data_IF_436405886309
#
_entry.id   IF_436405886309
#
_cell.length_a   1.000
_cell.length_b   1.000
_cell.length_c   1.000
_cell.angle_alpha   90.00
_cell.angle_beta   90.00
_cell.angle_gamma   90.00
#
_symmetry.space_group_name_H-M   'P 1'
#
loop_
_entity.id
_entity.type
_entity.pdbx_description
1 polymer ?
#
# COMPACT_ATOMS: atom_id res chain seq x y z
N UNK A 1 -48.41 20.34 -17.04
CA UNK A 1 -47.53 21.05 -15.47
C UNK A 1 -47.09 19.86 -14.91
N UNK A 2 -48.10 18.85 -14.37
CA UNK A 2 -48.01 17.57 -14.04
C UNK A 2 -46.70 16.58 -14.62
N UNK A 3 -46.59 16.92 -15.88
CA UNK A 3 -45.16 16.00 -16.47
C UNK A 3 -43.76 16.87 -16.31
N UNK A 4 -44.03 17.96 -16.26
CA UNK A 4 -42.83 19.05 -15.80
C UNK A 4 -42.15 18.46 -14.60
N UNK A 5 -43.26 18.51 -13.42
CA UNK A 5 -42.52 18.39 -12.08
C UNK A 5 -42.12 17.07 -11.60
N UNK A 6 -42.57 15.40 -12.80
CA UNK A 6 -42.37 14.27 -12.64
C UNK A 6 -40.58 14.55 -12.98
N UNK A 7 -40.50 14.96 -14.28
CA UNK A 7 -38.99 15.29 -14.54
C UNK A 7 -38.08 16.04 -13.45
N UNK A 8 -38.26 16.98 -13.06
CA UNK A 8 -37.52 17.91 -12.28
C UNK A 8 -37.38 16.95 -10.82
N UNK A 9 -38.43 16.33 -10.59
CA UNK A 9 -38.24 15.32 -9.13
C UNK A 9 -36.91 14.59 -9.39
N UNK A 10 -36.83 14.06 -10.93
CA UNK A 10 -36.63 12.87 -11.45
C UNK A 10 -35.34 13.07 -11.26
N UNK A 11 -34.65 14.58 -11.69
CA UNK A 11 -33.27 15.03 -11.56
C UNK A 11 -32.56 15.24 -10.07
N UNK A 12 -33.51 15.60 -9.41
CA UNK A 12 -32.54 15.50 -8.01
C UNK A 12 -32.08 14.28 -7.29
N UNK A 13 -32.02 12.92 -8.14
CA UNK A 13 -31.28 11.70 -7.56
C UNK A 13 -30.55 11.73 -7.66
N UNK A 14 -29.84 12.38 -8.63
CA UNK A 14 -27.98 11.69 -9.45
C UNK A 14 -26.99 12.22 -8.12
N UNK A 15 -27.30 12.72 -7.14
CA UNK A 15 -25.78 12.98 -6.15
C UNK A 15 -26.03 11.75 -5.29
N UNK A 16 -26.88 11.19 -5.41
CA UNK A 16 -27.09 10.19 -4.16
C UNK A 16 -25.94 8.86 -3.93
N UNK A 17 -24.45 9.09 -4.46
CA UNK A 17 -23.99 8.12 -3.85
C UNK A 17 -23.06 8.82 -3.30
N UNK A 18 -22.74 9.98 -2.46
CA UNK A 18 -22.11 10.37 -1.55
C UNK A 18 -20.06 10.30 -1.52
N UNK A 19 -19.94 10.06 -3.10
CA UNK A 19 -18.19 9.92 -3.16
C UNK A 19 -17.99 11.28 -3.24
N UNK A 20 -17.17 11.79 -2.13
CA UNK A 20 -16.03 12.60 -2.40
C UNK A 20 -15.20 12.12 -2.65
N UNK A 21 -14.36 13.27 -3.73
CA UNK A 21 -12.80 13.08 -3.86
C UNK A 21 -11.89 12.18 -2.84
N UNK A 22 -11.05 11.49 -3.16
CA UNK A 22 -10.76 10.97 -1.85
C UNK A 22 -9.21 12.09 -1.01
N UNK A 23 -9.90 12.85 -0.40
CA UNK A 23 -8.46 13.86 0.60
C UNK A 23 -7.41 12.88 0.65
N UNK A 24 -6.52 13.83 0.33
CA UNK A 24 -5.24 13.62 1.08
C UNK A 24 -5.07 13.07 2.59
N UNK A 25 -4.36 11.76 3.09
CA UNK A 25 -4.29 11.34 4.06
C UNK A 25 -4.30 12.64 5.28
N UNK A 26 -5.29 12.78 6.13
CA UNK A 26 -5.36 13.57 7.05
C UNK A 26 -4.18 12.78 8.20
N UNK A 27 -2.92 13.12 8.34
CA UNK A 27 -2.09 12.31 8.92
C UNK A 27 -1.67 13.05 10.35
N UNK A 28 -1.46 12.66 11.93
CA UNK A 28 -1.06 13.26 12.96
C UNK A 28 0.39 13.97 12.31
N UNK A 29 0.23 15.97 12.60
CA UNK A 29 1.37 16.23 12.67
C UNK A 29 3.01 15.68 12.57
N UNK A 30 2.57 14.44 13.96
CA UNK A 30 3.99 13.82 14.21
C UNK A 30 4.43 12.93 13.03
N UNK A 31 3.78 13.04 11.71
CA UNK A 31 4.53 12.27 10.84
C UNK A 31 4.82 12.90 10.35
N UNK A 32 4.85 14.68 10.30
CA UNK A 32 5.16 15.85 8.97
C UNK A 32 6.55 15.75 8.68
N UNK A 33 7.33 15.42 9.34
CA UNK A 33 8.98 15.16 9.10
C UNK A 33 9.10 13.99 9.54
N UNK A 34 9.20 12.98 8.58
CA UNK A 34 9.28 11.29 8.70
C UNK A 34 10.68 10.81 7.98
N UNK A 35 11.42 10.30 8.53
CA UNK A 35 12.81 9.72 7.87
C UNK A 35 12.43 8.04 7.52
N UNK A 36 12.97 7.83 6.71
CA UNK A 36 12.63 5.95 6.19
C UNK A 36 14.21 5.66 5.88
N UNK A 37 13.86 4.74 7.28
CA UNK A 37 15.25 3.56 7.18
C UNK A 37 15.67 1.97 6.83
N UNK A 38 16.20 2.31 5.85
CA UNK A 38 16.23 1.13 4.83
C UNK A 38 17.03 0.28 4.46
N UNK A 39 17.46 -0.87 4.25
CA UNK A 39 18.89 -1.67 3.62
C UNK A 39 18.22 -1.87 2.14
N UNK A 40 19.40 -2.24 1.72
CA UNK A 40 19.49 -2.36 0.07
C UNK A 40 18.16 -3.24 -0.43
N UNK A 41 18.03 -4.37 0.01
CA UNK A 41 17.23 -5.25 -0.33
C UNK A 41 15.82 -4.85 -0.28
N UNK A 42 15.51 -3.46 0.34
CA UNK A 42 14.53 -2.86 0.44
C UNK A 42 14.07 -1.25 -0.35
N UNK A 43 15.33 -1.28 -0.71
CA UNK A 43 15.46 0.69 -1.19
C UNK A 43 14.26 0.75 -2.59
N UNK A 44 14.07 -0.50 -2.99
CA UNK A 44 12.46 -0.30 -4.08
C UNK A 44 11.57 -0.21 -3.39
N UNK A 45 10.74 -0.60 -2.47
CA UNK A 45 9.89 -0.53 -1.24
C UNK A 45 10.41 0.56 -0.89
N UNK A 46 11.04 1.63 -0.62
CA UNK A 46 11.88 2.47 -0.02
C UNK A 46 11.15 3.64 -1.04
N UNK A 47 11.42 3.95 -2.21
CA UNK A 47 11.38 4.85 -3.30
C UNK A 47 9.91 4.85 -3.50
N UNK A 48 8.89 3.90 -3.64
CA UNK A 48 7.77 3.99 -3.46
C UNK A 48 7.09 4.65 -2.05
N UNK A 49 7.64 4.10 -0.91
CA UNK A 49 7.03 4.37 -0.16
C UNK A 49 7.08 6.46 -0.21
N UNK A 50 8.60 6.90 -0.22
CA UNK A 50 8.97 7.81 -0.43
C UNK A 50 7.73 8.81 -0.95
N UNK A 51 7.53 7.98 -2.67
CA UNK A 51 7.00 8.96 -3.13
C UNK A 51 5.34 9.03 -2.94
N UNK A 52 4.28 8.00 -1.92
CA UNK A 52 3.47 8.08 -1.27
C UNK A 52 3.40 8.89 -0.05
N UNK A 53 4.50 9.25 0.79
CA UNK A 53 5.03 10.47 1.49
C UNK A 53 4.86 11.74 1.03
N UNK A 54 5.65 11.81 -0.27
CA UNK A 54 5.23 12.89 -0.77
C UNK A 54 4.09 13.47 -1.66
N UNK A 55 3.36 12.51 -1.78
CA UNK A 55 1.99 12.57 -2.24
C UNK A 55 1.14 12.94 -1.16
N UNK A 56 1.33 12.67 -0.15
CA UNK A 56 0.50 13.11 1.31
C UNK A 56 1.10 14.23 2.46
N UNK A 57 1.69 14.86 1.48
CA UNK A 57 2.29 16.24 2.11
C UNK A 57 3.27 15.88 3.21
N UNK A 58 4.00 14.88 3.45
CA UNK A 58 5.18 15.01 4.06
C UNK A 58 6.60 15.53 3.65
N UNK A 59 7.14 15.74 4.65
CA UNK A 59 8.28 15.76 4.64
C UNK A 59 9.65 14.67 5.03
N UNK A 60 10.45 14.36 3.87
CA UNK A 60 11.26 13.65 4.36
C UNK A 60 12.57 14.03 4.63
N UNK A 61 13.01 13.67 5.97
CA UNK A 61 14.26 14.28 6.41
C UNK A 61 15.26 13.03 6.59
N UNK A 62 16.66 13.85 7.06
CA UNK A 62 17.79 12.85 8.01
C UNK A 62 16.77 12.95 9.45
N UNK A 63 17.27 11.38 9.61
CA UNK A 63 17.12 10.94 11.16
C UNK A 63 17.13 11.93 12.12
N UNK A 64 18.33 12.66 12.42
CA UNK A 64 18.42 13.60 13.24
C UNK A 64 17.33 14.54 13.57
N UNK A 65 16.37 15.18 12.35
CA UNK A 65 15.54 15.96 12.34
C UNK A 65 14.46 15.73 11.82
N UNK A 66 14.04 13.91 12.34
CA UNK A 66 12.88 13.25 12.24
C UNK A 66 11.67 12.59 13.44
N UNK A 67 10.58 14.19 13.09
CA UNK A 67 9.57 13.62 14.24
C UNK A 67 9.35 11.66 14.29
N UNK A 68 9.33 11.60 13.17
CA UNK A 68 9.32 9.91 13.36
C UNK A 68 9.76 9.30 12.46
N UNK A 69 10.54 7.68 12.46
CA UNK A 69 11.17 7.09 12.07
C UNK A 69 10.58 6.10 11.90
N UNK A 70 10.38 5.59 10.49
CA UNK A 70 9.74 4.28 10.01
C UNK A 70 10.53 3.19 9.12
N UNK A 71 10.90 2.34 9.74
CA UNK A 71 12.07 1.65 9.31
C UNK A 71 11.57 0.15 8.88
N UNK A 72 11.86 0.19 7.47
CA UNK A 72 11.76 -1.01 6.82
C UNK A 72 12.55 -2.41 7.43
N UNK A 73 12.05 -3.35 8.12
CA UNK A 73 12.85 -4.13 8.31
C UNK A 73 12.86 -5.84 7.20
N UNK A 74 12.13 -5.89 6.11
CA UNK A 74 12.12 -6.58 5.46
C UNK A 74 11.05 -6.89 4.00
N UNK A 75 11.73 -6.63 2.79
CA UNK A 75 10.41 -7.60 1.98
C UNK A 75 10.92 -8.46 1.41
N UNK A 76 10.03 -9.32 1.83
CA UNK A 76 9.71 -11.08 1.05
C UNK A 76 8.70 -11.27 -0.11
N UNK A 77 9.47 -11.66 -0.84
CA UNK A 77 8.55 -12.00 -2.19
C UNK A 77 8.79 -13.91 -1.97
N UNK A 78 7.57 -14.47 -2.43
CA UNK A 78 7.50 -16.27 -2.03
C UNK A 78 6.28 -16.60 -3.14
N UNK A 79 6.16 -17.60 -3.51
CA UNK A 79 5.15 -18.16 -4.66
C UNK A 79 5.03 -19.44 -3.99
N UNK A 80 3.46 -19.98 -3.87
CA UNK A 80 3.02 -21.16 -4.07
C UNK A 80 2.10 -21.79 -4.67
N UNK A 81 1.98 -23.02 -5.01
CA UNK A 81 0.61 -23.50 -6.43
C UNK A 81 -0.60 -23.31 -5.42
N UNK A 82 -1.20 -22.25 -6.77
CA UNK A 82 -2.54 -22.49 -6.62
C UNK A 82 -3.29 -23.53 -7.50
N UNK A 83 -3.01 -24.28 -8.18
CA UNK A 83 -3.63 -24.75 -9.08
C UNK A 83 -2.71 -25.65 -9.94
N UNK A 84 -3.49 -27.02 -10.13
CA UNK A 84 -2.76 -27.99 -10.92
C UNK A 84 -3.54 -28.32 -12.15
N UNK A 85 -3.34 -29.20 -13.29
CA UNK A 85 -3.80 -29.54 -14.39
C UNK A 85 -4.54 -31.14 -13.84
N UNK A 86 -5.17 -32.05 -14.45
CA UNK A 86 -5.39 -33.03 -14.79
C UNK A 86 -3.87 -33.74 -15.01
N UNK A 87 -2.82 -33.60 -15.31
CA UNK A 87 -1.83 -34.21 -15.49
C UNK A 87 -0.95 -33.91 -14.25
N UNK A 88 -1.30 -33.10 -13.20
CA UNK A 88 -0.30 -32.31 -11.79
C UNK A 88 0.78 -31.32 -12.61
N UNK A 89 0.74 -30.85 -13.70
CA UNK A 89 1.15 -29.66 -13.96
C UNK A 89 0.98 -28.12 -13.46
N UNK A 90 1.64 -28.06 -12.84
CA UNK A 90 1.10 -26.59 -12.32
C UNK A 90 0.61 -25.58 -13.03
N UNK A 91 -0.43 -24.51 -12.95
CA UNK A 91 -1.24 -23.67 -13.58
C UNK A 91 -1.44 -22.68 -13.46
N UNK A 92 -1.10 -21.92 -11.72
CA UNK A 92 -1.44 -21.22 -11.16
C UNK A 92 -0.27 -21.29 -9.66
N UNK A 93 0.32 -19.38 -10.41
CA UNK A 93 0.70 -19.57 -8.43
C UNK A 93 0.34 -18.81 -8.08
N UNK A 94 0.17 -18.88 -6.52
CA UNK A 94 -0.16 -17.47 -5.40
C UNK A 94 1.03 -16.90 -5.19
N UNK A 95 1.35 -15.73 -5.91
CA UNK A 95 2.65 -14.60 -5.54
C UNK A 95 2.07 -13.67 -4.01
N UNK A 96 3.17 -14.16 -3.24
CA UNK A 96 3.15 -13.31 -2.00
C UNK A 96 4.09 -12.02 -1.76
N UNK A 97 3.84 -11.15 -1.63
CA UNK A 97 4.60 -9.83 -0.54
C UNK A 97 4.04 -9.64 0.83
N UNK A 98 5.53 -9.89 1.45
CA UNK A 98 5.42 -9.49 2.68
C UNK A 98 6.43 -8.40 2.93
N UNK A 99 5.66 -7.05 3.57
CA UNK A 99 7.03 -6.02 3.88
C UNK A 99 6.73 -5.97 5.69
N UNK A 100 7.96 -6.09 6.40
CA UNK A 100 7.81 -5.67 7.32
C UNK A 100 8.07 -4.13 8.02
N UNK A 101 7.11 -3.32 8.83
CA UNK A 101 7.92 -2.20 9.06
C UNK A 101 7.58 -1.70 10.84
N UNK A 102 8.47 -1.30 11.35
CA UNK A 102 8.57 -0.85 12.76
C UNK A 102 8.39 0.95 12.94
N UNK A 103 7.89 1.29 13.65
CA UNK A 103 7.66 3.01 13.37
C UNK A 103 8.12 3.38 15.04
N UNK A 104 8.79 4.71 15.06
CA UNK A 104 9.07 5.51 16.62
C UNK A 104 9.26 6.81 16.55
N UNK A 105 9.00 7.29 17.27
CA UNK A 105 8.67 9.07 17.72
C UNK A 105 10.37 9.24 17.37
N UNK A 106 10.80 10.53 17.96
CA UNK A 106 11.99 11.35 17.78
C UNK A 106 12.78 10.51 19.17
N UNK A 107 11.64 10.12 19.92
CA UNK A 107 12.88 9.73 21.60
C UNK A 107 12.99 8.38 21.79
N UNK A 108 12.45 7.86 20.19
CA UNK A 108 12.57 6.49 20.07
C UNK A 108 11.63 5.30 20.65
N UNK A 109 10.50 5.84 20.92
CA UNK A 109 9.91 5.20 21.96
C UNK A 109 8.74 4.97 20.52
N UNK A 110 8.16 3.63 20.72
CA UNK A 110 7.60 2.28 19.61
C UNK A 110 6.05 2.52 19.55
N UNK A 111 6.04 3.21 18.87
CA UNK A 111 4.15 3.21 17.94
C UNK A 111 4.20 1.85 17.05
N UNK A 112 4.95 1.88 16.58
CA UNK A 112 4.53 0.35 15.78
C UNK A 112 6.10 -0.67 15.67
N UNK A 113 5.67 -1.86 16.71
CA UNK A 113 6.92 -2.87 17.06
C UNK A 113 7.08 -3.48 16.33
N UNK A 114 6.39 -4.20 15.56
CA UNK A 114 6.88 -5.28 14.27
C UNK A 114 5.56 -5.68 13.39
N UNK A 115 5.27 -4.90 12.40
CA UNK A 115 4.03 -5.26 11.58
C UNK A 115 3.95 -5.76 10.23
N UNK A 116 3.99 -6.92 9.94
CA UNK A 116 4.14 -7.42 8.97
C UNK A 116 2.85 -6.86 7.67
N UNK A 117 2.93 -5.97 6.70
CA UNK A 117 1.74 -6.37 5.76
C UNK A 117 1.92 -7.15 4.64
N UNK A 118 1.13 -7.70 4.31
CA UNK A 118 0.85 -8.73 3.39
C UNK A 118 -0.17 -8.79 2.45
N UNK A 119 0.36 -8.92 0.86
CA UNK A 119 -0.41 -9.12 -0.48
C UNK A 119 -0.50 -10.83 -0.89
N UNK A 120 -1.39 -10.83 -1.50
CA UNK A 120 -1.28 -12.36 -2.60
C UNK A 120 -1.82 -11.30 -4.09
N UNK A 121 -1.30 -12.45 -4.90
CA UNK A 121 -2.39 -12.16 -6.09
C UNK A 121 -1.80 -13.56 -7.19
N UNK A 122 -2.82 -13.70 -7.94
CA UNK A 122 -2.67 -14.93 -8.27
C UNK A 122 -2.12 -14.68 -9.74
N UNK A 123 -1.40 -15.78 -9.93
CA UNK A 123 -0.36 -15.75 -11.30
C UNK A 123 -0.33 -16.80 -12.52
N UNK A 124 -0.98 -17.07 -13.41
CA UNK A 124 -0.95 -18.23 -14.31
C UNK A 124 0.32 -18.05 -15.14
N UNK A 125 0.48 -19.26 -14.98
CA UNK A 125 1.85 -19.88 -15.11
C UNK A 125 1.75 -20.75 -16.87
N UNK A 126 2.81 -20.63 -17.43
CA UNK A 126 3.05 -21.51 -18.52
C UNK A 126 4.32 -21.79 -18.97
N UNK A 127 4.63 -22.93 -18.85
CA UNK A 127 6.07 -23.21 -19.13
C UNK A 127 6.81 -23.20 -20.72
N UNK A 128 5.92 -22.71 -21.62
CA UNK A 128 6.54 -22.39 -22.64
C UNK A 128 7.25 -20.89 -23.08
N UNK A 129 6.78 -20.42 -22.24
CA UNK A 129 6.88 -18.85 -21.68
C UNK A 129 7.22 -18.78 -20.89
N UNK A 130 8.54 -19.34 -20.10
CA UNK A 130 9.08 -18.56 -18.97
C UNK A 130 9.75 -17.63 -19.48
N UNK A 131 9.92 -16.86 -19.75
CA UNK A 131 10.81 -15.25 -20.08
C UNK A 131 9.48 -14.54 -19.91
N UNK A 132 8.40 -14.40 -20.81
CA UNK A 132 7.86 -13.81 -20.74
C UNK A 132 6.62 -13.07 -19.28
N UNK A 133 6.72 -14.78 -18.72
CA UNK A 133 6.05 -14.77 -17.28
C UNK A 133 7.18 -14.79 -16.02
N UNK A 134 8.24 -14.03 -16.49
CA UNK A 134 9.65 -13.71 -15.56
C UNK A 134 9.05 -12.18 -15.24
N UNK A 135 8.93 -11.53 -16.79
CA UNK A 135 8.84 -10.37 -17.00
C UNK A 135 7.29 -9.83 -16.24
N UNK A 136 6.64 -10.63 -16.53
CA UNK A 136 5.15 -10.00 -15.95
C UNK A 136 4.89 -10.53 -14.71
N UNK A 137 5.28 -11.22 -13.73
CA UNK A 137 5.76 -11.77 -12.14
C UNK A 137 6.22 -10.37 -11.73
N UNK A 138 7.37 -9.67 -12.30
CA UNK A 138 7.87 -8.65 -12.16
C UNK A 138 7.03 -7.93 -11.51
N UNK A 139 6.24 -7.40 -12.71
CA UNK A 139 5.77 -6.58 -13.03
C UNK A 139 4.27 -6.42 -11.92
N UNK A 140 3.59 -7.82 -11.73
CA UNK A 140 2.88 -7.90 -10.63
C UNK A 140 3.46 -7.55 -9.32
N UNK A 141 5.10 -8.16 -8.86
CA UNK A 141 5.49 -7.57 -7.73
C UNK A 141 5.46 -6.09 -7.84
N UNK A 142 5.41 -5.40 -8.55
CA UNK A 142 5.68 -3.85 -8.39
C UNK A 142 4.65 -3.59 -7.89
N UNK A 143 3.49 -3.97 -8.99
CA UNK A 143 2.35 -3.20 -8.26
C UNK A 143 1.32 -3.35 -7.22
N UNK A 144 2.01 -4.92 -6.77
CA UNK A 144 1.95 -5.33 -5.41
C UNK A 144 2.87 -4.20 -4.29
N UNK A 145 3.78 -3.75 -4.74
CA UNK A 145 4.69 -3.23 -3.69
C UNK A 145 4.27 -1.58 -3.51
N UNK A 146 3.13 -0.97 -5.06
CA UNK A 146 2.80 0.64 -4.83
C UNK A 146 1.24 0.23 -4.00
N UNK A 147 0.78 -1.02 -4.14
CA UNK A 147 -0.29 -1.56 -2.98
C UNK A 147 -0.01 -0.95 -1.50
N UNK A 148 1.48 -1.48 -1.06
CA UNK A 148 1.56 -1.90 0.34
C UNK A 148 1.93 -0.71 0.61
N UNK A 149 3.01 -0.21 -0.32
CA UNK A 149 2.99 1.39 -0.09
C UNK A 149 2.00 2.47 0.57
N UNK A 150 0.75 2.41 0.04
CA UNK A 150 -0.80 2.90 -0.05
C UNK A 150 -1.15 2.40 1.59
N UNK A 151 -1.11 1.12 1.69
CA UNK A 151 -1.26 0.51 2.70
C UNK A 151 -0.78 0.81 4.15
N UNK A 152 0.35 1.08 4.29
CA UNK A 152 1.31 1.77 4.95
C UNK A 152 1.01 3.68 5.44
N UNK A 153 0.11 3.94 4.34
CA UNK A 153 0.20 5.20 4.63
C UNK A 153 -1.30 5.25 5.16
N UNK A 154 -2.38 4.41 5.11
CA UNK A 154 -3.33 3.97 5.78
C UNK A 154 -3.55 3.71 7.23
N UNK A 155 -2.54 3.04 7.25
CA UNK A 155 -2.17 2.31 8.83
C UNK A 155 -1.84 3.53 9.57
N UNK A 156 -1.26 4.56 9.13
CA UNK A 156 -0.32 5.50 9.36
C UNK A 156 -1.51 6.79 10.35
N UNK A 157 -2.36 6.64 8.86
CA UNK A 157 -3.81 7.80 9.21
C UNK A 157 -4.93 7.05 10.02
N UNK A 158 -4.79 5.73 9.75
CA UNK A 158 -5.42 5.35 11.40
C UNK A 158 -5.21 5.02 12.91
N UNK A 159 -3.88 5.19 13.01
CA UNK A 159 -3.23 5.49 13.96
C UNK A 159 -3.51 7.01 14.22
N UNK A 160 -2.91 7.84 13.79
CA UNK A 160 -3.66 8.91 13.54
C UNK A 160 -4.94 9.29 14.63
N UNK A 161 -5.91 8.94 13.70
CA UNK A 161 -7.05 9.15 14.35
C UNK A 161 -7.62 8.76 15.67
N UNK A 162 -6.48 7.18 16.48
CA UNK A 162 -6.66 6.77 17.74
C UNK A 162 -6.45 7.65 18.56
N UNK A 163 -5.04 8.69 18.78
CA UNK A 163 -4.86 9.54 19.31
C UNK A 163 -5.30 10.80 19.77
N UNK A 164 -6.07 11.26 19.02
CA UNK A 164 -7.47 12.43 18.50
C UNK A 164 -8.29 12.14 19.27
N UNK A 165 -9.01 11.64 20.42
CA UNK A 165 -9.79 11.63 21.18
C UNK A 165 -9.11 11.24 22.61
#
# INVERSE_FOLDING_TARGET
MKKIVLILIAGLGINACGFQLAAKANLDPMFAQTHIDYQIDTAAMADLLAAQFRANDMQLVDSTDASAKLKLLYEKKSKDILSVDENGKVREYELILQVGIKLSDADGEVIIRNQEIRLSRDFLFEINDVLGKSSEREQIYQEMREDIARLIIYRLQAISSLTAE
#
